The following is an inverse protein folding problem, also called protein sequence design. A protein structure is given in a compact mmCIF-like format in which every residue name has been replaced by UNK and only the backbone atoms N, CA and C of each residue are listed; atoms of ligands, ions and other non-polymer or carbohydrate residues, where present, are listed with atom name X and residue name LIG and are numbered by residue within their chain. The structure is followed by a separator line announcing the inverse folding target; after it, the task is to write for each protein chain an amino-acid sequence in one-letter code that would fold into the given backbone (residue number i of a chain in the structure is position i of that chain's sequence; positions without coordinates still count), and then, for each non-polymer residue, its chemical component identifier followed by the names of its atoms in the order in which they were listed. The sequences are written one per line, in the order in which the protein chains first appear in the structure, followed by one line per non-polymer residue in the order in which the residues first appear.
data_IF_763411948111
#
_entry.id   IF_763411948111
#
_cell.length_a   1.000
_cell.length_b   1.000
_cell.length_c   1.000
_cell.angle_alpha   90.00
_cell.angle_beta   90.00
_cell.angle_gamma   90.00
#
_symmetry.space_group_name_H-M   'P 1'
#
loop_
_entity.id
_entity.type
_entity.pdbx_description
1 polymer ?
#
# COMPACT_ATOMS: atom_id res chain seq x y z
N UNK A 1 44.61 28.38 -2.16
CA UNK A 1 43.21 27.60 -2.82
C UNK A 1 42.64 27.03 -1.23
N UNK A 2 41.71 26.67 -0.42
CA UNK A 2 41.41 26.07 0.88
C UNK A 2 41.49 24.99 0.69
N UNK A 3 41.55 24.00 1.29
CA UNK A 3 41.33 22.52 1.12
C UNK A 3 39.85 22.12 0.65
N UNK A 4 39.44 21.48 -0.26
CA UNK A 4 38.46 21.08 -0.22
C UNK A 4 38.09 19.96 1.28
N UNK A 5 36.41 20.29 1.23
CA UNK A 5 36.10 19.95 2.58
C UNK A 5 34.65 20.41 2.97
N UNK A 6 33.96 19.36 3.32
CA UNK A 6 32.49 19.26 3.42
C UNK A 6 32.30 20.00 5.11
N UNK A 7 31.26 20.86 5.28
CA UNK A 7 30.90 21.89 6.08
C UNK A 7 31.75 23.24 6.05
N UNK A 8 32.53 23.62 4.82
CA UNK A 8 33.31 25.15 4.23
C UNK A 8 32.14 25.74 3.70
N UNK A 9 30.80 25.70 3.69
CA UNK A 9 30.24 26.51 2.96
C UNK A 9 30.12 26.55 1.28
N UNK A 10 31.48 25.93 0.66
CA UNK A 10 31.32 25.97 -0.48
C UNK A 10 31.33 24.53 -0.98
N UNK A 11 30.12 24.15 -1.74
CA UNK A 11 29.88 23.08 -2.92
C UNK A 11 30.78 22.69 -3.56
N UNK A 12 32.10 21.59 -3.22
CA UNK A 12 33.35 20.79 -3.74
C UNK A 12 32.71 20.49 -4.85
N UNK A 13 33.68 19.22 -5.60
CA UNK A 13 33.24 18.37 -6.39
C UNK A 13 33.20 16.91 -5.25
N UNK A 14 32.20 16.47 -5.63
CA UNK A 14 31.58 14.98 -4.85
C UNK A 14 30.41 15.18 -3.90
N UNK A 15 30.39 16.46 -3.15
CA UNK A 15 29.32 16.95 -2.67
C UNK A 15 28.17 17.28 -3.33
N UNK A 16 27.29 16.88 -3.08
CA UNK A 16 25.76 16.89 -3.17
C UNK A 16 25.12 18.71 -2.82
N UNK A 17 25.93 18.91 -1.48
CA UNK A 17 25.40 20.06 -0.89
C UNK A 17 26.39 20.85 0.21
N UNK A 18 26.15 21.49 0.42
CA UNK A 18 27.38 22.30 1.36
C UNK A 18 26.55 23.85 2.35
N UNK A 19 26.01 23.46 3.34
CA UNK A 19 25.86 24.72 4.25
C UNK A 19 26.45 25.18 5.53
N UNK A 20 27.98 24.52 5.31
CA UNK A 20 28.99 25.24 6.18
C UNK A 20 28.93 24.53 7.57
N UNK A 21 28.73 25.75 8.95
CA UNK A 21 28.55 25.02 10.08
C UNK A 21 26.98 24.67 10.04
N UNK A 22 25.93 25.03 9.25
CA UNK A 22 24.51 24.46 9.69
C UNK A 22 24.61 23.26 8.51
N UNK A 23 25.62 22.47 8.24
CA UNK A 23 25.70 20.71 8.27
C UNK A 23 24.91 20.16 9.69
N UNK A 24 23.82 19.13 9.26
CA UNK A 24 23.58 19.23 10.31
C UNK A 24 22.60 17.56 9.84
N UNK A 25 22.76 16.61 10.75
CA UNK A 25 22.32 14.93 10.78
C UNK A 25 20.83 14.88 11.65
N UNK A 26 20.15 16.25 11.93
CA UNK A 26 19.01 16.24 12.58
C UNK A 26 18.16 17.08 12.66
N UNK A 27 18.67 18.38 11.39
CA UNK A 27 17.83 19.58 11.25
C UNK A 27 16.95 19.33 9.71
N UNK A 28 15.82 19.69 9.75
CA UNK A 28 15.11 19.58 8.31
C UNK A 28 15.89 20.69 7.40
N UNK A 29 15.49 19.96 6.27
CA UNK A 29 16.47 20.83 5.14
C UNK A 29 18.34 21.43 5.21
N UNK A 30 18.76 21.34 6.12
CA UNK A 30 20.20 21.05 6.24
C UNK A 30 20.51 19.95 5.61
N UNK A 31 22.14 20.13 4.99
CA UNK A 31 22.89 19.17 4.47
C UNK A 31 22.98 18.21 5.65
N UNK A 32 23.56 16.77 5.42
CA UNK A 32 24.11 15.91 6.24
C UNK A 32 25.49 16.39 6.43
N UNK A 33 25.99 15.98 7.62
CA UNK A 33 27.53 15.99 8.27
C UNK A 33 28.68 15.70 7.03
N UNK A 34 28.09 14.81 5.82
CA UNK A 34 28.49 14.47 5.22
C UNK A 34 28.65 15.01 3.29
N UNK A 35 27.66 16.00 3.83
CA UNK A 35 28.07 16.80 2.35
C UNK A 35 26.31 16.06 1.32
N UNK A 36 25.77 15.29 1.84
CA UNK A 36 25.14 14.78 1.25
C UNK A 36 23.53 15.46 1.86
N UNK A 37 22.65 15.31 0.37
CA UNK A 37 21.34 15.81 0.52
C UNK A 37 20.93 14.55 1.98
N UNK A 38 19.80 15.06 3.01
CA UNK A 38 19.02 14.30 3.43
C UNK A 38 17.67 13.26 2.47
N UNK A 39 18.16 12.19 3.01
CA UNK A 39 17.22 11.19 1.73
C UNK A 39 15.90 10.53 2.62
N UNK A 40 15.07 10.51 2.17
CA UNK A 40 13.80 9.06 2.26
C UNK A 40 14.97 8.02 3.42
N UNK A 41 14.02 7.66 4.65
CA UNK A 41 14.69 6.77 4.58
C UNK A 41 16.24 6.81 6.12
N UNK A 42 16.48 8.04 6.29
CA UNK A 42 17.41 8.49 7.15
C UNK A 42 17.13 8.95 8.59
N UNK A 43 15.55 9.22 8.73
CA UNK A 43 14.90 9.10 10.23
C UNK A 43 14.64 10.84 10.55
N UNK A 44 14.93 11.54 9.22
CA UNK A 44 15.29 13.37 9.75
C UNK A 44 14.56 13.63 8.95
N UNK A 45 12.97 13.92 8.98
CA UNK A 45 12.08 13.96 7.70
C UNK A 45 12.56 16.01 7.51
N UNK A 46 12.91 15.56 5.94
CA UNK A 46 12.99 17.13 4.78
C UNK A 46 11.64 17.78 4.67
N UNK A 47 11.67 18.95 3.74
CA UNK A 47 10.87 19.50 2.73
C UNK A 47 10.35 18.85 1.91
N UNK A 48 9.37 18.06 1.41
CA UNK A 48 8.60 17.07 0.95
C UNK A 48 8.08 15.71 1.30
N UNK A 49 8.58 15.56 2.62
CA UNK A 49 8.57 14.27 3.31
C UNK A 49 7.68 14.40 3.89
N UNK A 50 6.43 13.40 4.11
CA UNK A 50 5.20 14.14 4.98
C UNK A 50 5.43 12.93 6.51
N UNK A 51 6.24 11.80 6.14
CA UNK A 51 6.93 10.70 7.00
C UNK A 51 8.42 10.64 6.63
N UNK A 52 8.84 10.09 8.38
CA UNK A 52 10.52 9.46 8.03
C UNK A 52 10.23 8.99 8.81
N UNK A 53 10.29 7.59 9.45
CA UNK A 53 10.50 6.37 10.57
C UNK A 53 12.01 6.14 10.39
N UNK A 54 12.77 6.57 9.09
CA UNK A 54 13.87 5.90 9.26
C UNK A 54 13.89 4.55 8.77
N UNK A 55 14.82 3.31 8.95
CA UNK A 55 14.85 2.05 8.51
C UNK A 55 13.23 1.73 8.89
N UNK A 56 12.33 1.89 9.90
CA UNK A 56 11.07 1.49 10.11
C UNK A 56 9.98 1.79 8.78
N UNK A 57 10.45 2.54 7.78
CA UNK A 57 9.76 2.93 6.80
C UNK A 57 9.28 1.21 5.58
N UNK A 58 8.43 1.39 5.20
CA UNK A 58 7.81 0.09 4.29
C UNK A 58 6.45 0.08 3.95
N UNK A 59 6.63 -0.39 3.21
CA UNK A 59 5.62 -0.66 1.84
C UNK A 59 4.41 -2.46 2.09
N UNK A 60 4.88 -2.73 3.37
CA UNK A 60 3.95 -3.79 4.17
C UNK A 60 3.24 -3.77 4.90
N UNK A 61 4.29 -2.65 6.00
CA UNK A 61 3.77 -2.95 7.32
C UNK A 61 2.42 -1.44 7.55
N UNK A 62 1.42 -2.27 8.24
CA UNK A 62 0.10 -1.41 8.42
C UNK A 62 0.64 -0.46 9.67
N UNK A 63 0.11 0.69 9.01
CA UNK A 63 0.24 2.26 9.43
C UNK A 63 1.78 3.01 9.21
N UNK A 64 2.64 2.21 8.93
CA UNK A 64 4.15 2.62 8.68
C UNK A 64 4.02 3.73 7.43
N UNK A 65 5.41 4.21 8.08
CA UNK A 65 5.62 5.29 6.89
C UNK A 65 5.88 4.64 5.81
N UNK A 66 5.78 4.97 3.86
CA UNK A 66 6.08 4.39 2.94
C UNK A 66 7.48 4.32 2.67
N UNK A 67 8.00 3.80 1.56
CA UNK A 67 9.76 3.85 1.24
C UNK A 67 9.45 5.23 0.61
N UNK A 68 8.79 5.79 0.02
CA UNK A 68 8.35 6.68 -0.98
C UNK A 68 8.19 7.93 0.11
N UNK A 69 8.04 8.00 1.49
CA UNK A 69 8.35 8.93 2.63
C UNK A 69 6.79 9.70 2.50
N UNK A 70 5.92 8.79 1.89
CA UNK A 70 4.15 9.51 1.79
C UNK A 70 4.06 8.61 2.85
N UNK A 71 2.62 9.41 3.95
CA UNK A 71 2.32 8.81 4.97
C UNK A 71 1.07 7.66 4.36
N UNK A 72 0.45 6.64 4.98
CA UNK A 72 0.09 5.59 4.62
C UNK A 72 -1.16 6.06 3.88
N UNK A 73 -1.59 5.46 3.42
CA UNK A 73 -2.67 6.00 1.90
C UNK A 73 -3.46 4.99 1.75
N UNK A 74 -4.77 5.29 1.05
CA UNK A 74 -5.20 4.41 -0.05
C UNK A 74 -5.10 4.25 -1.23
N UNK A 75 -4.53 3.15 -1.53
CA UNK A 75 -3.91 2.96 -2.89
C UNK A 75 -2.68 2.83 -3.26
N UNK A 76 -1.80 2.45 -2.42
CA UNK A 76 -0.84 2.01 -1.48
C UNK A 76 -0.56 0.31 -1.36
N UNK A 77 -1.48 -0.23 -1.35
CA UNK A 77 -1.70 -1.97 -1.44
C UNK A 77 -1.69 -2.23 0.44
N UNK A 78 -1.34 -1.57 0.91
CA UNK A 78 -1.46 -1.52 2.95
C UNK A 78 -2.48 -1.09 3.20
N UNK A 79 -3.64 -2.55 3.75
CA UNK A 79 -4.98 -1.85 4.07
C UNK A 79 -4.31 -1.11 5.51
N UNK A 80 -4.49 -0.24 5.71
CA UNK A 80 -4.02 0.76 6.64
C UNK A 80 -5.22 0.58 7.80
N UNK A 81 -4.78 1.41 9.15
CA UNK A 81 -6.19 1.67 9.71
C UNK A 81 -6.62 2.73 9.39
N UNK A 82 -8.09 2.24 9.43
CA UNK A 82 -9.32 2.66 8.99
C UNK A 82 -9.94 3.02 7.27
N UNK A 83 -8.92 1.63 6.42
CA UNK A 83 -9.49 1.05 5.61
C UNK A 83 -9.76 -0.04 5.74
N UNK A 84 -10.96 0.01 4.65
CA UNK A 84 -11.50 -1.61 4.84
C UNK A 84 -10.80 -2.64 3.88
N UNK A 85 -10.24 -2.46 2.49
CA UNK A 85 -9.38 -2.61 1.44
C UNK A 85 -8.68 -1.71 0.71
N UNK A 86 -7.71 -2.28 0.30
CA UNK A 86 -6.54 -1.44 -0.64
C UNK A 86 -6.38 -2.26 -1.80
N UNK A 87 -6.45 -2.16 -2.92
CA UNK A 87 -6.06 -3.41 -4.06
C UNK A 87 -5.24 -2.21 -5.00
N UNK A 88 -4.56 -1.15 -4.28
CA UNK A 88 -3.67 -0.18 -4.79
C UNK A 88 -4.15 0.20 -6.12
N UNK A 89 -2.91 0.36 -6.89
CA UNK A 89 -3.81 0.85 -8.25
C UNK A 89 -5.29 0.77 -8.89
N UNK A 90 -5.40 -0.47 -8.60
CA UNK A 90 -6.37 -1.18 -8.91
C UNK A 90 -7.78 -0.66 -8.35
N UNK A 91 -7.89 -0.01 -7.35
CA UNK A 91 -8.72 0.49 -6.54
C UNK A 91 -9.68 1.14 -7.94
N UNK A 92 -11.20 1.16 -7.81
CA UNK A 92 -12.12 1.83 -8.75
C UNK A 92 -14.05 2.03 -8.22
N UNK A 93 -14.17 3.29 -8.74
CA UNK A 93 -15.38 3.16 -8.21
C UNK A 93 -16.51 2.52 -9.40
N UNK A 94 -16.08 2.29 -10.62
CA UNK A 94 -16.78 1.56 -11.52
C UNK A 94 -16.60 0.11 -11.25
N UNK A 95 -16.01 -0.91 -11.32
CA UNK A 95 -15.42 -1.76 -11.50
C UNK A 95 -16.00 -2.88 -10.54
N UNK A 96 -16.96 -3.72 -10.73
CA UNK A 96 -17.50 -4.46 -9.18
C UNK A 96 -16.04 -5.45 -8.97
N UNK A 97 -16.48 -5.86 -7.45
CA UNK A 97 -15.44 -6.10 -6.49
C UNK A 97 -14.41 -5.62 -6.35
N UNK A 98 -14.16 -4.63 -6.99
CA UNK A 98 -12.63 -3.72 -7.03
C UNK A 98 -12.98 -2.57 -5.47
N UNK A 99 -11.93 -2.80 -4.77
CA UNK A 99 -12.04 -1.40 -3.65
C UNK A 99 -12.29 -0.13 -4.52
N UNK A 100 -12.84 0.31 -3.57
CA UNK A 100 -13.79 2.06 -4.37
C UNK A 100 -11.84 2.70 -3.86
N UNK A 101 -12.26 3.95 -4.24
CA UNK A 101 -10.96 4.53 -4.38
C UNK A 101 -10.72 5.71 -3.21
N UNK A 102 -11.73 5.40 -2.60
CA UNK A 102 -11.47 5.74 -0.64
C UNK A 102 -11.33 4.71 0.45
N UNK A 103 -10.95 3.47 -0.29
CA UNK A 103 -10.84 2.00 0.39
C UNK A 103 -11.73 1.84 1.70
N UNK A 104 -12.85 2.77 1.35
CA UNK A 104 -13.60 2.37 2.73
C UNK A 104 -14.57 1.12 2.53
N UNK A 105 -14.44 0.35 1.25
CA UNK A 105 -15.79 -0.25 0.80
C UNK A 105 -15.09 -0.59 -0.61
N UNK A 106 -15.54 -1.89 -1.05
CA UNK A 106 -15.67 -2.27 -2.41
C UNK A 106 -17.03 -2.14 -3.16
N UNK A 107 -16.59 -1.84 -4.62
CA UNK A 107 -18.20 -1.88 -5.84
C UNK A 107 -18.69 -3.55 -5.43
N UNK A 108 -19.78 -3.67 -5.47
CA UNK A 108 -20.94 -4.84 -5.58
C UNK A 108 -22.25 -5.13 -5.48
N UNK A 109 -23.21 -5.41 -6.02
CA UNK A 109 -24.61 -5.80 -5.83
C UNK A 109 -24.41 -6.33 -4.35
N UNK A 110 -24.13 -6.54 -3.34
CA UNK A 110 -24.63 -7.14 -2.01
C UNK A 110 -23.48 -6.74 -0.54
N UNK A 111 -23.73 -5.47 -0.34
CA UNK A 111 -23.46 -4.60 1.16
C UNK A 111 -24.89 -5.56 1.85
N UNK A 112 -24.84 -6.47 2.02
CA UNK A 112 -25.86 -7.48 3.09
C UNK A 112 -25.22 -8.23 3.89
N UNK A 113 -24.31 -8.58 4.17
CA UNK A 113 -23.17 -9.24 4.79
C UNK A 113 -22.18 -9.23 5.54
N UNK A 114 -22.37 -8.11 6.29
CA UNK A 114 -21.26 -7.23 7.16
C UNK A 114 -19.42 -8.25 7.73
N UNK A 115 -19.17 -8.27 6.56
CA UNK A 115 -17.80 -9.12 6.94
C UNK A 115 -17.05 -9.57 5.47
N UNK A 116 -15.42 -8.71 5.42
CA UNK A 116 -14.70 -9.17 4.73
C UNK A 116 -15.23 -9.13 2.88
N UNK A 117 -14.73 -8.40 2.20
CA UNK A 117 -13.66 -9.04 1.30
C UNK A 117 -12.93 -10.36 1.64
N UNK A 118 -13.64 -12.04 1.94
CA UNK A 118 -12.87 -12.37 1.42
C UNK A 118 -12.15 -12.82 0.03
N UNK A 119 -11.21 -11.84 0.42
CA UNK A 119 -10.07 -11.69 -1.40
C UNK A 119 -9.97 -13.39 -1.65
N UNK A 120 -11.23 -13.87 -2.85
CA UNK A 120 -10.50 -14.79 -3.05
C UNK A 120 -9.54 -14.39 -4.31
N UNK A 121 -7.55 -14.84 -3.60
CA UNK A 121 -6.41 -14.94 -4.37
C UNK A 121 -6.66 -14.75 -5.85
N UNK A 122 -6.66 -13.41 -6.49
CA UNK A 122 -6.47 -13.70 -7.73
C UNK A 122 -6.16 -14.81 -8.35
N UNK A 123 -6.42 -14.28 -9.97
CA UNK A 123 -6.59 -15.56 -10.69
C UNK A 123 -5.21 -16.48 -11.64
N UNK A 124 -4.84 -17.92 -10.38
CA UNK A 124 -3.78 -17.97 -10.38
C UNK A 124 -4.23 -19.57 -9.76
N UNK A 125 -5.59 -20.32 -9.38
CA UNK A 125 -5.58 -21.27 -8.24
C UNK A 125 -6.53 -22.06 -8.91
N UNK A 126 -6.04 -22.81 -9.85
CA UNK A 126 -6.72 -24.08 -10.12
C UNK A 126 -8.01 -24.59 -9.16
N UNK A 127 -8.86 -24.36 -9.57
CA UNK A 127 -9.90 -25.37 -8.89
C UNK A 127 -10.08 -26.84 -8.66
N UNK A 128 -10.37 -27.31 -7.57
CA UNK A 128 -9.99 -29.15 -7.97
C UNK A 128 -11.90 -29.32 -8.26
N UNK A 129 -11.64 -29.77 -9.68
CA UNK A 129 -13.58 -30.00 -10.00
C UNK A 129 -13.89 -31.15 -8.91
N UNK A 130 -15.13 -30.49 -8.53
CA UNK A 130 -15.78 -31.30 -7.23
C UNK A 130 -16.92 -31.03 -6.96
N UNK A 131 -17.56 -29.90 -6.79
CA UNK A 131 -18.79 -29.57 -5.57
C UNK A 131 -20.20 -28.96 -6.74
N UNK A 132 -20.65 -29.83 -7.78
CA UNK A 132 -22.34 -29.27 -7.93
C UNK A 132 -23.20 -29.74 -6.75
N UNK A 133 -23.31 -28.83 -6.12
CA UNK A 133 -24.43 -28.70 -5.37
C UNK A 133 -26.15 -28.52 -6.31
N UNK A 134 -26.37 -29.10 -6.74
CA UNK A 134 -27.85 -29.23 -7.41
C UNK A 134 -28.86 -29.12 -6.23
N UNK A 135 -29.33 -27.81 -5.95
CA UNK A 135 -31.01 -27.64 -5.57
C UNK A 135 -31.72 -27.30 -6.45
N UNK A 136 -32.68 -28.18 -6.62
CA UNK A 136 -33.52 -27.81 -7.36
C UNK A 136 -35.34 -29.03 -7.01
N UNK A 137 -36.36 -28.43 -6.76
CA UNK A 137 -37.07 -28.43 -5.65
C UNK A 137 -38.62 -29.35 -6.72
N UNK A 138 -38.84 -30.16 -6.02
CA UNK A 138 -40.39 -30.76 -5.63
C UNK A 138 -41.33 -30.88 -7.36
N UNK A 139 -42.12 -31.49 -7.46
CA UNK A 139 -43.57 -32.04 -7.63
C UNK A 139 -43.75 -32.28 -9.19
N UNK A 140 -43.84 -34.35 -9.21
CA UNK A 140 -45.70 -34.51 -9.74
C UNK A 140 -45.05 -36.12 -9.81
N UNK A 141 -45.97 -36.30 -9.22
CA UNK A 141 -46.25 -38.21 -9.19
C UNK A 141 -47.45 -38.02 -10.41
N UNK A 142 -47.77 -38.80 -11.32
CA UNK A 142 -48.26 -40.25 -11.08
C UNK A 142 -47.80 -41.15 -12.29
N UNK A 143 -47.94 -42.35 -12.43
CA UNK A 143 -49.24 -43.54 -12.42
C UNK A 143 -47.75 -44.62 -13.81
N UNK A 144 -47.77 -45.68 -13.50
CA UNK A 144 -47.89 -46.67 -14.34
C UNK A 144 -46.49 -47.49 -14.51
N UNK A 145 -46.57 -48.33 -14.64
CA UNK A 145 -46.89 -49.99 -14.11
C UNK A 145 -45.66 -51.05 -13.99
N UNK A 146 -46.29 -51.94 -13.37
CA UNK A 146 -45.70 -53.52 -12.83
C UNK A 146 -44.77 -54.04 -14.09
N UNK A 147 -43.62 -54.58 -13.52
CA UNK A 147 -43.45 -56.27 -14.00
C UNK A 147 -41.98 -56.77 -15.13
N UNK A 148 -41.55 -56.69 -14.42
CA UNK A 148 -40.91 -58.35 -14.85
C UNK A 148 -39.53 -58.56 -13.76
#
# INVERSE_FOLDING_TARGET
CEAAGCGDGVKDTGETCDMGAMNSDTTAGACRTDCTFAVCGDGVRVSGEQCDDGSANSDTAVDACRDDCLLPRCGDRVVDTGEFCDDGPFNSDDEPMRCRVDCQSANGPLDLHGGACDVPTHPGGEWPLGVFVLVAVAVLVPLRRRGL
#
